data_IF_604591115020
#
_entry.id   IF_604591115020
#
_cell.length_a   1.000
_cell.length_b   1.000
_cell.length_c   1.000
_cell.angle_alpha   90.00
_cell.angle_beta   90.00
_cell.angle_gamma   90.00
#
_symmetry.space_group_name_H-M   'P 1'
#
loop_
_entity.id
_entity.type
_entity.pdbx_description
1 polymer ?
#
# COMPACT_ATOMS: atom_id res chain seq x y z
N UNK A 1 27.99 39.80 15.95
CA UNK A 1 27.70 38.01 15.68
C UNK A 1 26.51 37.80 14.39
N UNK A 2 27.24 37.25 12.97
CA UNK A 2 26.36 37.38 12.34
C UNK A 2 24.94 35.96 12.63
N UNK A 3 23.88 37.17 12.50
CA UNK A 3 22.52 36.49 13.04
C UNK A 3 22.21 35.30 12.38
N UNK A 4 21.74 33.63 12.40
CA UNK A 4 21.76 32.48 11.36
C UNK A 4 20.33 32.84 10.40
N UNK A 5 20.86 32.69 9.05
CA UNK A 5 20.04 32.87 8.44
C UNK A 5 18.43 32.17 8.07
N UNK A 6 17.53 33.17 8.04
CA UNK A 6 16.35 32.50 8.28
C UNK A 6 15.37 31.67 6.80
N UNK A 7 15.47 30.13 7.24
CA UNK A 7 15.44 29.52 6.14
C UNK A 7 14.01 29.16 5.89
N UNK A 8 13.20 29.58 4.98
CA UNK A 8 11.61 29.39 4.60
C UNK A 8 11.10 28.37 3.84
N UNK A 9 10.92 27.21 4.82
CA UNK A 9 10.73 25.50 4.46
C UNK A 9 9.15 25.24 4.38
N UNK A 10 8.99 24.84 3.16
CA UNK A 10 7.97 25.33 2.26
C UNK A 10 6.70 23.23 2.39
N UNK A 11 6.58 23.09 3.21
CA UNK A 11 5.72 21.89 3.24
C UNK A 11 4.44 21.82 2.28
N UNK A 12 5.12 20.28 1.55
CA UNK A 12 3.75 19.65 0.58
C UNK A 12 3.05 19.41 1.35
N UNK A 13 1.54 19.55 1.68
CA UNK A 13 0.17 18.76 1.86
C UNK A 13 -0.27 18.53 1.10
N UNK A 14 -1.34 17.18 1.24
CA UNK A 14 -2.45 16.93 0.04
C UNK A 14 -3.63 16.60 1.28
N UNK A 15 -4.55 16.54 0.89
CA UNK A 15 -5.90 16.53 1.72
C UNK A 15 -6.91 15.24 0.56
N UNK A 16 -7.24 14.67 1.22
CA UNK A 16 -8.10 13.41 0.37
C UNK A 16 -9.81 13.65 1.06
N UNK A 17 -10.71 13.48 0.24
CA UNK A 17 -12.14 13.17 0.87
C UNK A 17 -12.36 11.86 0.29
N UNK A 18 -12.95 10.98 1.81
CA UNK A 18 -13.36 9.88 1.70
C UNK A 18 -15.22 9.50 1.15
N UNK A 19 -15.59 10.71 1.03
CA UNK A 19 -16.92 10.97 0.41
C UNK A 19 -18.09 9.72 1.55
N UNK A 20 -17.73 9.78 2.30
CA UNK A 20 -18.15 9.25 3.76
C UNK A 20 -19.18 10.27 4.38
N UNK A 21 -20.47 9.60 4.58
CA UNK A 21 -21.49 10.80 5.09
C UNK A 21 -21.84 10.36 6.34
N UNK A 22 -22.55 11.22 7.27
CA UNK A 22 -23.31 10.68 9.19
C UNK A 22 -24.11 11.28 9.13
N UNK A 23 -25.15 10.70 9.68
CA UNK A 23 -26.74 11.32 9.97
C UNK A 23 -26.31 12.08 11.04
N UNK A 24 -26.57 13.45 10.79
CA UNK A 24 -26.34 14.77 11.67
C UNK A 24 -27.15 14.31 13.13
N UNK A 25 -28.24 14.13 12.99
CA UNK A 25 -29.36 13.90 14.50
C UNK A 25 -29.66 12.40 14.24
N UNK A 26 -28.48 11.70 14.47
CA UNK A 26 -29.17 10.03 14.55
C UNK A 26 -30.18 9.79 15.74
N UNK A 27 -31.69 9.57 15.64
CA UNK A 27 -32.60 9.82 16.29
C UNK A 27 -32.85 7.89 16.73
N UNK A 28 -32.90 6.87 15.63
CA UNK A 28 -32.90 5.45 15.96
C UNK A 28 -31.61 4.88 16.10
N UNK A 29 -31.59 3.97 16.94
CA UNK A 29 -30.46 2.93 17.22
C UNK A 29 -29.55 2.45 15.88
N UNK A 30 -30.38 2.30 15.06
CA UNK A 30 -30.02 1.61 13.83
C UNK A 30 -29.44 2.46 12.90
N UNK A 31 -29.30 3.72 13.47
CA UNK A 31 -28.85 4.99 12.46
C UNK A 31 -27.40 5.72 13.17
N UNK A 32 -27.47 5.55 14.53
CA UNK A 32 -26.49 5.31 15.51
C UNK A 32 -25.66 4.53 15.39
N UNK A 33 -25.97 2.91 15.13
CA UNK A 33 -25.11 1.94 14.91
C UNK A 33 -24.06 2.08 13.29
N UNK A 34 -25.29 2.74 12.18
CA UNK A 34 -24.18 2.99 10.71
C UNK A 34 -23.42 4.09 10.86
N UNK A 35 -23.80 5.31 12.10
CA UNK A 35 -22.65 6.51 11.88
C UNK A 35 -21.07 5.70 12.52
N UNK A 36 -21.80 4.63 13.28
CA UNK A 36 -20.71 4.01 13.85
C UNK A 36 -19.61 3.08 13.52
N UNK A 37 -20.34 2.44 12.32
CA UNK A 37 -19.59 1.32 11.38
C UNK A 37 -18.53 2.44 10.24
N UNK A 38 -19.80 3.71 10.04
CA UNK A 38 -19.00 4.56 8.78
C UNK A 38 -18.11 5.06 9.49
N UNK A 39 -17.93 5.46 10.64
CA UNK A 39 -16.61 6.28 12.14
C UNK A 39 -15.52 4.99 11.94
N UNK A 40 -15.65 3.56 11.98
CA UNK A 40 -14.41 2.78 12.06
C UNK A 40 -14.33 2.43 10.55
N UNK A 41 -14.69 2.47 9.35
CA UNK A 41 -14.60 2.19 7.92
C UNK A 41 -13.53 4.02 8.20
N UNK A 42 -14.22 4.44 7.95
CA UNK A 42 -12.97 6.01 8.06
C UNK A 42 -12.07 5.84 8.71
N UNK A 43 -11.63 5.41 10.01
CA UNK A 43 -10.75 5.04 10.86
C UNK A 43 -9.76 4.17 10.18
N UNK A 44 -10.47 3.00 9.49
CA UNK A 44 -9.41 1.66 8.99
C UNK A 44 -9.07 2.44 7.49
N UNK A 45 -9.78 3.31 6.81
CA UNK A 45 -9.10 3.55 5.29
C UNK A 45 -8.30 4.59 6.00
N UNK A 46 -8.01 5.25 6.86
CA UNK A 46 -7.05 6.23 7.30
C UNK A 46 -5.91 5.65 7.75
N UNK A 47 -6.28 4.80 8.27
CA UNK A 47 -4.77 3.64 8.73
C UNK A 47 -4.01 3.42 7.58
N UNK A 48 -5.17 2.43 6.66
CA UNK A 48 -4.20 1.93 4.96
C UNK A 48 -3.51 3.20 4.30
N UNK A 49 -4.14 4.41 3.95
CA UNK A 49 -3.91 5.68 3.43
C UNK A 49 -2.27 5.81 4.21
N UNK A 50 -2.39 5.88 5.73
CA UNK A 50 -1.38 6.63 6.50
C UNK A 50 -0.24 5.33 6.36
N UNK A 51 -0.67 4.17 6.33
CA UNK A 51 0.50 3.57 5.96
C UNK A 51 1.29 3.74 4.42
N UNK A 52 0.23 3.51 3.50
CA UNK A 52 0.70 3.78 1.81
C UNK A 52 1.83 5.52 2.09
N UNK A 53 1.42 6.38 2.89
CA UNK A 53 1.84 7.16 2.53
C UNK A 53 3.42 7.45 3.39
N UNK A 54 3.49 6.46 4.10
CA UNK A 54 4.62 6.25 5.21
C UNK A 54 6.03 5.20 4.24
N UNK A 55 4.82 4.13 3.58
CA UNK A 55 5.71 3.38 2.41
C UNK A 55 6.75 4.65 1.51
N UNK A 56 5.61 5.14 0.80
CA UNK A 56 5.78 5.94 0.02
C UNK A 56 6.92 6.73 0.43
N UNK A 57 6.82 7.63 1.44
CA UNK A 57 7.86 8.08 1.86
C UNK A 57 9.32 7.94 2.24
N UNK A 58 9.09 7.00 3.34
CA UNK A 58 9.98 6.55 4.22
C UNK A 58 10.67 4.79 3.44
N UNK A 59 10.17 4.45 2.60
CA UNK A 59 10.69 2.87 2.16
C UNK A 59 10.24 2.02 3.17
N UNK A 60 9.52 2.66 4.58
CA UNK A 60 8.89 1.66 5.63
C UNK A 60 7.48 0.53 4.98
N UNK A 61 8.13 -0.34 4.77
CA UNK A 61 7.10 -1.82 4.73
C UNK A 61 6.81 -2.06 6.39
N UNK A 62 5.76 -1.98 7.06
CA UNK A 62 5.79 -2.96 7.72
C UNK A 62 6.36 -4.49 6.98
N UNK A 63 7.53 -4.73 7.06
CA UNK A 63 7.82 -6.39 6.65
C UNK A 63 6.73 -7.16 6.95
N UNK A 64 6.40 -7.89 5.28
CA UNK A 64 5.79 -8.60 5.13
C UNK A 64 6.85 -9.48 5.02
N UNK A 65 7.27 -10.59 5.83
CA UNK A 65 8.40 -11.83 5.60
C UNK A 65 7.96 -12.65 4.91
N UNK A 66 7.83 -12.04 3.53
CA UNK A 66 7.54 -13.02 2.67
C UNK A 66 8.73 -13.61 2.23
N UNK A 67 9.02 -14.62 3.23
CA UNK A 67 10.35 -15.60 2.50
C UNK A 67 9.22 -16.38 1.67
N UNK A 68 9.35 -15.82 0.13
CA UNK A 68 8.90 -16.08 -1.05
C UNK A 68 10.34 -16.77 -1.28
N UNK A 69 10.42 -18.06 -1.69
CA UNK A 69 11.76 -18.40 -2.69
C UNK A 69 11.37 -17.86 -3.84
N UNK A 70 12.25 -17.24 -4.64
CA UNK A 70 12.30 -16.93 -5.73
C UNK A 70 11.53 -17.72 -6.39
N UNK A 71 12.46 -19.29 -6.76
CA UNK A 71 12.39 -20.02 -7.45
C UNK A 71 10.42 -21.15 -7.98
N UNK A 72 10.07 -20.90 -6.54
CA UNK A 72 8.84 -20.83 -6.50
C UNK A 72 7.88 -20.07 -7.15
N UNK A 73 8.10 -19.11 -6.84
CA UNK A 73 7.54 -18.14 -7.37
C UNK A 73 7.69 -17.62 -8.99
N UNK A 74 9.04 -17.64 -9.42
CA UNK A 74 8.75 -17.82 -11.30
C UNK A 74 8.36 -18.96 -11.92
N UNK A 75 8.31 -19.99 -11.18
CA UNK A 75 7.89 -21.56 -11.37
C UNK A 75 6.22 -21.50 -11.50
N UNK A 76 5.57 -20.53 -10.74
CA UNK A 76 4.13 -20.48 -10.59
C UNK A 76 3.68 -19.18 -11.58
N UNK A 77 4.78 -18.57 -12.16
CA UNK A 77 4.90 -17.43 -13.09
C UNK A 77 4.91 -18.54 -14.27
N UNK A 78 5.52 -19.27 -14.64
CA UNK A 78 5.77 -20.02 -15.91
C UNK A 78 4.30 -20.91 -16.20
N UNK A 79 3.87 -21.58 -14.90
CA UNK A 79 2.52 -22.11 -15.19
C UNK A 79 1.39 -21.82 -15.32
N UNK A 80 1.34 -20.13 -14.90
CA UNK A 80 0.20 -19.24 -15.30
C UNK A 80 0.51 -18.30 -16.93
N UNK A 81 1.68 -18.58 -17.73
CA UNK A 81 1.79 -17.91 -18.35
C UNK A 81 1.55 -17.87 -19.87
N UNK A 82 0.51 -16.96 -20.32
CA UNK A 82 -0.19 -17.06 -21.68
C UNK A 82 0.43 -16.81 -23.16
N UNK A 83 1.36 -16.26 -22.85
CA UNK A 83 1.89 -15.62 -23.81
C UNK A 83 2.94 -16.56 -24.90
N UNK A 84 3.67 -16.38 -26.08
CA UNK A 84 3.79 -17.18 -27.13
C UNK A 84 5.56 -17.35 -26.41
N UNK A 85 6.12 -16.28 -25.71
CA UNK A 85 7.68 -16.43 -25.56
C UNK A 85 7.89 -17.01 -24.25
N UNK A 86 6.95 -18.49 -23.77
CA UNK A 86 7.12 -19.04 -22.56
C UNK A 86 8.32 -19.64 -22.71
N UNK A 87 9.37 -20.29 -24.08
CA UNK A 87 10.14 -20.98 -23.89
C UNK A 87 11.25 -19.80 -23.46
N UNK A 88 11.28 -18.47 -23.72
CA UNK A 88 12.11 -17.65 -23.33
C UNK A 88 12.43 -17.79 -21.68
N UNK A 89 11.14 -17.71 -21.46
CA UNK A 89 10.94 -17.07 -19.81
C UNK A 89 11.67 -18.44 -19.25
N UNK A 90 11.34 -19.91 -19.64
CA UNK A 90 12.10 -20.65 -19.26
C UNK A 90 13.57 -21.32 -18.97
N UNK A 91 13.74 -20.51 -20.27
CA UNK A 91 15.32 -20.63 -20.63
C UNK A 91 16.40 -19.48 -19.85
N UNK A 92 15.50 -18.74 -18.84
CA UNK A 92 15.94 -17.50 -18.21
C UNK A 92 15.58 -17.96 -16.83
N UNK A 93 14.95 -19.28 -16.63
CA UNK A 93 14.45 -19.62 -15.36
C UNK A 93 15.64 -20.79 -15.04
N UNK A 94 15.94 -21.50 -16.19
CA UNK A 94 17.17 -22.72 -16.05
C UNK A 94 18.56 -21.57 -15.85
N UNK A 95 18.56 -20.50 -16.90
CA UNK A 95 19.91 -20.26 -16.71
C UNK A 95 20.33 -19.48 -15.09
N UNK A 96 19.00 -19.04 -14.80
CA UNK A 96 19.54 -18.46 -13.32
C UNK A 96 20.15 -19.73 -12.30
N UNK A 97 19.32 -20.67 -12.23
CA UNK A 97 19.83 -21.78 -11.90
C UNK A 97 20.91 -22.38 -11.97
N UNK A 98 21.41 -22.07 -12.88
CA UNK A 98 22.96 -22.57 -12.73
C UNK A 98 23.75 -21.70 -12.83
N UNK A 99 23.84 -20.27 -12.12
CA UNK A 99 24.39 -19.45 -11.57
C UNK A 99 24.59 -19.21 -9.75
N UNK A 100 23.43 -19.71 -9.79
CA UNK A 100 23.23 -19.91 -8.07
C UNK A 100 24.20 -21.41 -7.88
#
# INVERSE_FOLDING_TARGET
MMGKPKVHIKHKRRKENLQLYLIAKPRTPAERQKNKETLELATKIRAEREQHFKESMLGYRLKKDRNINFLDYYQAYIDSYTKKDLRMIKIALNRFRLVL
#
